data_IF_809159831081
#
_entry.id   IF_809159831081
#
_cell.length_a   1.000
_cell.length_b   1.000
_cell.length_c   1.000
_cell.angle_alpha   90.00
_cell.angle_beta   90.00
_cell.angle_gamma   90.00
#
_symmetry.space_group_name_H-M   'P 1'
#
loop_
_entity.id
_entity.type
_entity.pdbx_description
1 polymer ?
#
# COMPACT_ATOMS: atom_id res chain seq x y z
N UNK A 1 4.83 10.99 21.15
CA UNK A 1 5.77 11.51 19.67
C UNK A 1 5.92 13.17 19.39
N UNK A 2 6.96 13.21 19.57
CA UNK A 2 6.97 14.87 18.70
C UNK A 2 7.23 14.95 17.62
N UNK A 3 6.82 16.48 17.35
CA UNK A 3 7.03 16.95 16.06
C UNK A 3 7.00 16.76 14.91
N UNK A 4 8.58 16.06 15.45
CA UNK A 4 9.51 15.69 13.57
C UNK A 4 8.89 13.95 13.56
N UNK A 5 8.64 13.66 14.60
CA UNK A 5 8.24 11.79 14.51
C UNK A 5 7.37 11.98 14.04
N UNK A 6 5.87 12.28 14.00
CA UNK A 6 4.79 12.66 13.79
C UNK A 6 4.45 13.31 11.99
N UNK A 7 5.44 14.07 11.79
CA UNK A 7 5.85 14.19 10.40
C UNK A 7 6.64 13.51 9.65
N UNK A 8 7.17 12.73 10.16
CA UNK A 8 7.97 11.24 9.86
C UNK A 8 6.30 9.90 9.60
N UNK A 9 5.36 9.93 10.47
CA UNK A 9 4.74 9.11 10.06
C UNK A 9 3.53 9.85 9.38
N UNK A 10 3.16 10.64 9.16
CA UNK A 10 2.42 11.46 8.26
C UNK A 10 3.08 11.16 7.21
N UNK A 11 4.45 11.50 6.33
CA UNK A 11 5.35 11.16 5.13
C UNK A 11 4.70 9.53 4.95
N UNK A 12 5.31 8.28 6.16
CA UNK A 12 4.74 6.86 6.04
C UNK A 12 3.38 7.02 5.21
N UNK A 13 2.62 7.39 6.01
CA UNK A 13 1.60 7.07 5.98
C UNK A 13 0.81 7.29 4.40
N UNK A 14 1.21 8.72 4.00
CA UNK A 14 1.15 9.15 2.80
C UNK A 14 1.44 8.37 1.55
N UNK A 15 3.00 8.00 1.80
CA UNK A 15 3.61 6.45 1.19
C UNK A 15 2.53 5.23 0.88
N UNK A 16 2.41 4.90 2.03
CA UNK A 16 1.53 3.68 2.03
C UNK A 16 0.27 3.46 0.91
N UNK A 17 -0.08 4.70 1.36
CA UNK A 17 -1.73 5.05 0.71
C UNK A 17 -1.26 4.98 -1.17
N UNK A 18 -0.50 5.61 -1.40
CA UNK A 18 0.01 5.49 -2.61
C UNK A 18 0.07 4.31 -3.46
N UNK A 19 1.32 3.36 -2.25
CA UNK A 19 1.42 2.04 -2.65
C UNK A 19 0.24 1.38 -2.83
N UNK A 20 -0.50 1.12 -2.07
CA UNK A 20 -2.05 0.24 -1.83
C UNK A 20 -2.86 0.62 -2.76
N UNK A 21 -2.76 2.15 -3.32
CA UNK A 21 -3.55 2.86 -4.71
C UNK A 21 -2.68 1.61 -5.57
N UNK A 22 -1.86 1.86 -6.04
CA UNK A 22 -0.44 0.98 -6.79
C UNK A 22 -0.92 -0.20 -7.11
N UNK A 23 -0.83 -0.34 -6.06
CA UNK A 23 -1.16 -2.43 -5.87
C UNK A 23 -2.72 -2.67 -6.73
N UNK A 24 -4.03 -1.74 -6.59
CA UNK A 24 -4.88 -2.27 -7.12
C UNK A 24 -5.02 -1.92 -8.35
N UNK A 25 -4.29 -0.98 -8.95
CA UNK A 25 -4.04 -1.10 -10.67
C UNK A 25 -3.03 -1.87 -11.19
N UNK A 26 -2.31 -2.55 -10.47
CA UNK A 26 -1.12 -3.61 -11.22
C UNK A 26 -2.19 -4.49 -11.16
N UNK A 27 -2.97 -5.09 -9.85
CA UNK A 27 -4.17 -6.34 -9.78
C UNK A 27 -4.80 -6.46 -10.89
N UNK A 28 -5.37 -5.27 -10.80
CA UNK A 28 -6.19 -4.80 -12.58
C UNK A 28 -5.66 -5.20 -13.34
N UNK A 29 -4.47 -4.78 -13.59
CA UNK A 29 -3.40 -4.99 -14.94
C UNK A 29 -2.95 -6.67 -14.83
N UNK A 30 -2.98 -7.41 -14.09
CA UNK A 30 -2.68 -9.00 -13.70
C UNK A 30 -3.82 -9.62 -14.64
N UNK A 31 -5.02 -9.07 -13.67
CA UNK A 31 -6.87 -9.92 -14.15
C UNK A 31 -6.59 -9.57 -15.50
N UNK A 32 -6.31 -8.25 -16.11
CA UNK A 32 -6.26 -8.58 -17.56
C UNK A 32 -5.62 -9.42 -18.64
N UNK A 33 -4.46 -9.56 -18.01
CA UNK A 33 -3.29 -10.24 -18.84
C UNK A 33 -3.18 -11.59 -18.49
N UNK A 34 -4.03 -11.99 -17.48
CA UNK A 34 -3.94 -14.13 -16.71
C UNK A 34 -4.04 -14.92 -18.13
N UNK A 35 -5.26 -14.13 -18.76
CA UNK A 35 -5.13 -15.32 -20.33
C UNK A 35 -5.09 -14.45 -21.86
N UNK A 36 -3.55 -13.80 -21.89
CA UNK A 36 -3.18 -13.20 -22.76
C UNK A 36 -2.07 -13.34 -22.54
N UNK A 37 -0.90 -13.02 -21.49
CA UNK A 37 0.29 -13.56 -21.81
C UNK A 37 0.74 -13.25 -20.01
N UNK A 38 0.94 -14.75 -19.66
CA UNK A 38 0.83 -15.25 -18.50
C UNK A 38 1.88 -14.41 -17.70
N UNK A 39 3.60 -14.51 -18.98
CA UNK A 39 4.56 -14.06 -18.05
C UNK A 39 4.53 -12.66 -17.29
N UNK A 40 3.85 -11.59 -18.87
CA UNK A 40 3.18 -10.36 -18.04
C UNK A 40 2.05 -10.18 -16.86
N UNK A 41 1.68 -11.60 -16.47
CA UNK A 41 0.08 -11.04 -15.90
C UNK A 41 1.07 -12.03 -14.09
N UNK A 42 1.86 -12.68 -14.26
CA UNK A 42 3.16 -13.05 -12.65
C UNK A 42 3.70 -11.27 -12.57
N UNK A 43 4.23 -10.91 -13.66
CA UNK A 43 4.93 -9.69 -13.29
C UNK A 43 4.23 -8.81 -12.55
N UNK A 44 2.85 -8.37 -12.86
CA UNK A 44 2.17 -7.36 -12.41
C UNK A 44 1.43 -8.12 -11.40
N UNK A 45 1.45 -9.26 -10.98
CA UNK A 45 1.05 -9.87 -9.53
C UNK A 45 2.19 -9.49 -8.68
N UNK A 46 3.00 -9.72 -8.82
CA UNK A 46 4.46 -9.52 -8.15
C UNK A 46 4.39 -8.15 -7.82
N UNK A 47 4.47 -6.69 -8.67
CA UNK A 47 4.66 -6.15 -8.56
C UNK A 47 3.18 -5.68 -7.13
N UNK A 48 2.35 -5.99 -7.50
CA UNK A 48 1.05 -5.78 -6.78
C UNK A 48 1.31 -6.30 -5.10
N UNK A 49 1.86 -7.70 -5.36
CA UNK A 49 2.20 -8.34 -3.69
C UNK A 49 3.26 -7.28 -2.98
N UNK A 50 3.87 -6.56 -3.74
CA UNK A 50 5.16 -5.76 -3.36
C UNK A 50 4.77 -4.45 -2.71
N UNK A 51 3.61 -3.86 -3.43
CA UNK A 51 2.99 -2.56 -3.15
C UNK A 51 2.08 -2.62 -1.76
N UNK A 52 1.46 -4.06 -2.31
CA UNK A 52 0.67 -4.10 -1.28
C UNK A 52 1.32 -4.36 -0.10
N UNK A 53 1.70 -5.33 0.36
CA UNK A 53 3.03 -5.82 1.49
C UNK A 53 3.60 -4.94 2.36
N UNK A 54 3.96 -3.78 1.23
CA UNK A 54 5.20 -2.45 2.00
C UNK A 54 3.87 -1.62 2.46
N UNK A 55 2.57 -1.30 2.24
CA UNK A 55 1.56 -0.80 2.70
C UNK A 55 1.13 -1.34 3.41
N UNK A 56 0.89 -2.77 3.73
CA UNK A 56 0.22 -3.35 4.95
C UNK A 56 1.06 -3.40 6.14
N UNK A 57 2.54 -3.26 6.08
CA UNK A 57 3.80 -3.19 7.20
C UNK A 57 3.59 -1.52 7.27
N UNK A 58 3.59 -0.94 6.88
CA UNK A 58 3.58 0.58 7.40
C UNK A 58 2.21 0.56 8.01
N UNK A 59 1.11 0.32 7.55
CA UNK A 59 0.03 0.41 8.44
C UNK A 59 -0.29 -0.19 9.79
N UNK A 60 0.62 -1.55 9.43
CA UNK A 60 0.50 -2.16 10.90
C UNK A 60 1.38 -1.58 11.97
N UNK A 61 2.62 -0.92 11.66
CA UNK A 61 3.73 -0.37 12.49
C UNK A 61 3.31 1.15 12.76
N UNK A 62 2.18 1.90 11.74
CA UNK A 62 1.55 3.41 12.59
C UNK A 62 0.83 2.51 13.39
N UNK A 63 0.01 2.02 12.86
CA UNK A 63 -1.28 1.06 14.54
C UNK A 63 -0.45 1.42 15.51
N UNK A 64 0.57 -0.05 15.56
CA UNK A 64 1.39 -0.30 16.80
C UNK A 64 2.05 1.01 17.63
N UNK A 65 2.34 1.45 16.62
CA UNK A 65 3.37 3.13 16.92
C UNK A 65 1.93 4.14 18.08
N UNK A 66 0.29 3.83 17.79
CA UNK A 66 -0.63 4.28 18.48
C UNK A 66 -0.67 5.98 17.90
N UNK A 67 -0.32 5.97 16.23
CA UNK A 67 -0.33 7.35 15.50
C UNK A 67 -2.09 7.42 15.28
N UNK A 68 -2.19 8.49 15.26
CA UNK A 68 -3.80 8.72 15.14
C UNK A 68 -4.12 9.92 13.70
N UNK A 69 -4.39 10.10 12.87
CA UNK A 69 -4.57 10.75 11.87
C UNK A 69 -5.65 10.09 10.76
N UNK A 70 -6.68 11.33 10.28
CA UNK A 70 -7.98 11.13 9.10
C UNK A 70 -7.67 9.75 8.36
N UNK A 71 -6.99 10.31 7.58
CA UNK A 71 -6.35 9.17 6.66
C UNK A 71 -5.68 7.81 6.76
N UNK A 72 -5.40 7.52 8.18
CA UNK A 72 -5.43 6.22 8.15
C UNK A 72 -6.56 5.11 8.30
N UNK A 73 -7.50 5.25 8.08
CA UNK A 73 -9.10 4.92 7.63
C UNK A 73 -9.06 4.73 6.05
N UNK A 74 -8.57 6.17 5.57
CA UNK A 74 -8.52 5.49 4.27
C UNK A 74 -7.21 4.31 3.36
N UNK A 75 -6.17 4.04 4.64
CA UNK A 75 -5.38 3.43 4.46
C UNK A 75 -5.76 2.25 4.60
N UNK A 76 -6.73 1.82 5.90
CA UNK A 76 -6.87 0.39 6.20
C UNK A 76 -8.52 0.11 5.03
N UNK A 77 -9.02 0.96 4.39
CA UNK A 77 -10.09 0.83 3.15
C UNK A 77 -9.30 0.41 2.12
N UNK A 78 -7.69 0.26 2.02
CA UNK A 78 -7.67 0.13 0.33
C UNK A 78 -6.30 -0.86 0.60
N UNK A 79 -6.56 -1.56 1.82
CA UNK A 79 -5.93 -3.08 2.03
C UNK A 79 -6.75 -4.01 2.59
#
# INVERSE_FOLDING_TARGET
MTKLEYGKCVKLMEEAIRNAKQSSEEYKAYNQLLNVDTIKAETEQRKADQHYGYAEGINQVLATLGFKHDRMKELSELL
#
